data_IF_679242151014
#
_entry.id   IF_679242151014
#
_cell.length_a   1.000
_cell.length_b   1.000
_cell.length_c   1.000
_cell.angle_alpha   90.00
_cell.angle_beta   90.00
_cell.angle_gamma   90.00
#
_symmetry.space_group_name_H-M   'P 1'
#
loop_
_entity.id
_entity.type
_entity.pdbx_description
1 polymer ?
#
# COMPACT_ATOMS: atom_id res chain seq x y z
N UNK A 1 -23.17 26.34 53.90
CA UNK A 1 -23.20 27.14 55.13
C UNK A 1 -24.97 27.56 55.63
N UNK A 2 -25.23 26.93 56.58
CA UNK A 2 -26.71 26.87 57.20
C UNK A 2 -26.36 27.81 58.20
N UNK A 3 -26.87 29.27 57.92
CA UNK A 3 -27.25 29.68 59.31
C UNK A 3 -28.56 29.93 59.99
N UNK A 4 -27.61 29.39 61.08
CA UNK A 4 -28.49 29.20 62.76
C UNK A 4 -29.13 30.37 63.07
N UNK A 5 -30.79 30.33 62.73
CA UNK A 5 -31.48 30.99 63.40
C UNK A 5 -31.27 31.48 64.95
N UNK A 6 -31.21 32.83 65.67
CA UNK A 6 -31.42 32.80 66.67
C UNK A 6 -32.46 33.24 67.34
N UNK A 7 -32.80 32.69 68.49
CA UNK A 7 -33.95 32.92 68.51
C UNK A 7 -34.69 34.30 69.30
N UNK A 8 -35.43 35.16 68.48
CA UNK A 8 -35.69 36.37 69.08
C UNK A 8 -35.81 36.93 70.10
N UNK A 9 -36.39 35.84 70.89
CA UNK A 9 -37.07 36.15 72.43
C UNK A 9 -36.03 36.15 73.87
N UNK A 10 -34.31 36.17 73.05
CA UNK A 10 -33.42 36.25 74.18
C UNK A 10 -33.07 37.95 73.79
N UNK A 11 -33.57 38.52 73.29
CA UNK A 11 -33.61 40.17 72.66
C UNK A 11 -34.79 40.87 74.06
N UNK A 12 -35.71 40.21 74.15
CA UNK A 12 -36.95 40.85 75.02
C UNK A 12 -36.81 40.78 76.39
N UNK A 13 -35.51 40.37 77.32
CA UNK A 13 -34.76 39.98 78.29
C UNK A 13 -34.14 41.33 78.85
N UNK A 14 -33.31 41.90 77.92
CA UNK A 14 -33.02 43.03 77.93
C UNK A 14 -33.26 44.65 77.95
N UNK A 15 -34.58 44.10 77.17
CA UNK A 15 -34.79 45.50 76.79
C UNK A 15 -35.57 46.64 77.75
N UNK A 16 -36.26 45.73 78.54
CA UNK A 16 -37.33 46.43 79.44
C UNK A 16 -36.74 46.46 81.32
N UNK A 17 -36.42 47.28 81.14
CA UNK A 17 -36.06 47.64 82.79
C UNK A 17 -35.10 49.27 82.45
N UNK A 18 -36.05 50.12 82.20
CA UNK A 18 -36.09 51.75 82.21
C UNK A 18 -35.97 51.86 83.74
N UNK A 19 -35.27 51.93 84.28
CA UNK A 19 -35.15 51.99 86.07
C UNK A 19 -35.28 53.68 85.89
N UNK A 20 -36.35 54.34 86.70
CA UNK A 20 -36.68 55.18 87.28
C UNK A 20 -36.07 55.76 87.55
N UNK A 21 -35.12 57.07 86.72
CA UNK A 21 -34.33 57.98 87.29
C UNK A 21 -35.03 58.21 89.20
N UNK A 22 -34.73 57.39 90.14
CA UNK A 22 -34.89 57.92 91.78
C UNK A 22 -33.70 59.05 91.63
N UNK A 23 -34.57 60.53 91.34
CA UNK A 23 -34.06 61.55 91.92
C UNK A 23 -33.83 61.43 93.06
N UNK A 24 -33.55 61.20 93.67
CA UNK A 24 -33.12 61.81 95.29
C UNK A 24 -32.74 63.41 95.61
N UNK A 25 -33.24 64.50 95.17
CA UNK A 25 -33.26 65.62 95.14
C UNK A 25 -33.99 65.86 96.39
N UNK A 26 -33.28 65.65 97.73
CA UNK A 26 -33.78 65.90 98.93
C UNK A 26 -32.87 67.39 99.16
N UNK A 27 -33.13 68.66 98.29
CA UNK A 27 -33.29 69.87 99.01
C UNK A 27 -33.80 70.07 100.10
N UNK A 28 -33.09 69.59 101.33
CA UNK A 28 -33.37 69.82 102.83
C UNK A 28 -32.62 71.58 102.94
N UNK A 29 -33.71 72.33 102.63
CA UNK A 29 -33.14 73.55 103.04
C UNK A 29 -33.29 73.74 104.46
N UNK A 30 -32.20 73.96 104.96
CA UNK A 30 -32.12 73.88 106.36
C UNK A 30 -30.85 75.06 106.65
N UNK A 31 -31.70 76.33 106.34
CA UNK A 31 -31.18 77.62 107.03
C UNK A 31 -31.04 78.08 108.55
N UNK A 32 -29.62 77.06 108.63
CA UNK A 32 -29.09 78.17 109.54
C UNK A 32 -26.98 77.67 109.55
N UNK A 33 -26.40 78.52 109.47
CA UNK A 33 -24.80 78.64 109.14
C UNK A 33 -23.64 78.43 109.85
N UNK A 34 -23.88 77.50 111.25
CA UNK A 34 -22.99 77.76 111.70
C UNK A 34 -22.81 76.21 112.89
N UNK A 35 -23.56 75.23 112.40
CA UNK A 35 -22.77 73.86 113.07
C UNK A 35 -23.16 72.40 112.22
N UNK A 36 -23.11 72.52 110.79
CA UNK A 36 -23.19 71.77 109.52
C UNK A 36 -22.15 71.32 108.89
N UNK A 37 -20.66 72.18 109.21
CA UNK A 37 -19.46 71.86 108.28
C UNK A 37 -19.07 70.25 108.72
N UNK A 38 -19.08 69.92 110.08
CA UNK A 38 -18.42 69.04 110.44
C UNK A 38 -19.65 67.55 110.39
N UNK A 39 -20.85 67.87 110.29
CA UNK A 39 -22.13 66.81 109.69
C UNK A 39 -21.25 66.36 107.70
N UNK A 40 -21.45 67.09 107.41
CA UNK A 40 -21.25 66.84 106.27
C UNK A 40 -20.03 66.50 105.11
N UNK A 41 -18.90 66.57 106.22
CA UNK A 41 -17.67 65.86 106.04
C UNK A 41 -17.87 64.20 106.03
N UNK A 42 -18.32 64.06 107.40
CA UNK A 42 -18.72 62.38 108.04
C UNK A 42 -19.36 61.96 106.62
N UNK A 43 -20.80 62.45 106.20
CA UNK A 43 -21.60 62.10 105.38
C UNK A 43 -20.82 61.63 104.11
N UNK A 44 -20.14 62.78 103.84
CA UNK A 44 -19.47 62.16 101.70
C UNK A 44 -18.44 61.48 101.91
N UNK A 45 -17.57 61.12 103.09
CA UNK A 45 -16.71 60.46 103.39
C UNK A 45 -17.46 58.95 103.32
N UNK A 46 -18.53 58.78 104.51
CA UNK A 46 -19.32 57.44 104.42
C UNK A 46 -19.79 57.05 103.18
N UNK A 47 -20.59 58.12 102.75
CA UNK A 47 -20.66 58.03 101.33
C UNK A 47 -19.87 57.43 100.52
N UNK A 48 -18.34 57.99 100.48
CA UNK A 48 -17.25 57.13 99.91
C UNK A 48 -16.97 55.86 99.90
N UNK A 49 -16.99 55.75 101.35
CA UNK A 49 -16.54 54.17 101.81
C UNK A 49 -17.51 52.91 101.33
N UNK A 50 -18.57 53.36 101.19
CA UNK A 50 -19.74 52.32 100.32
C UNK A 50 -20.15 52.80 98.82
N UNK A 51 -19.40 53.89 98.33
CA UNK A 51 -19.13 53.98 96.98
C UNK A 51 -17.83 52.94 96.69
N UNK A 52 -16.83 52.76 97.58
CA UNK A 52 -15.49 52.38 97.34
C UNK A 52 -15.81 50.72 97.46
N UNK A 53 -17.24 50.32 98.69
CA UNK A 53 -17.55 49.04 98.50
C UNK A 53 -18.35 48.30 98.42
N UNK A 54 -19.19 48.84 97.54
CA UNK A 54 -19.72 49.16 95.76
C UNK A 54 -18.73 48.55 94.95
N UNK A 55 -17.56 49.69 94.32
CA UNK A 55 -17.20 49.09 93.32
C UNK A 55 -16.14 48.11 93.92
N UNK A 56 -15.88 47.88 95.22
CA UNK A 56 -14.54 46.47 95.07
C UNK A 56 -16.00 45.32 95.28
N UNK A 57 -17.49 44.99 95.36
CA UNK A 57 -18.45 43.96 95.04
C UNK A 57 -18.44 43.92 93.74
N UNK A 58 -18.86 44.95 93.06
CA UNK A 58 -18.56 45.07 91.41
C UNK A 58 -17.75 44.09 90.92
N UNK A 59 -16.42 44.86 90.59
CA UNK A 59 -14.66 44.13 90.57
C UNK A 59 -15.04 42.80 91.25
N UNK A 60 -15.38 42.07 92.17
CA UNK A 60 -15.32 40.60 92.58
C UNK A 60 -16.54 40.27 91.29
N UNK A 61 -17.40 40.31 91.76
CA UNK A 61 -18.74 40.09 90.50
C UNK A 61 -18.02 40.13 89.22
N UNK A 62 -16.92 41.04 88.71
CA UNK A 62 -17.32 40.75 87.35
C UNK A 62 -16.14 39.88 87.12
N UNK A 63 -14.98 39.63 88.11
CA UNK A 63 -14.02 38.79 88.01
C UNK A 63 -14.46 37.06 88.33
N UNK A 64 -15.85 36.95 89.24
CA UNK A 64 -16.17 35.56 88.95
C UNK A 64 -16.99 35.58 87.75
N UNK A 65 -17.66 36.12 87.29
CA UNK A 65 -18.09 36.44 86.08
C UNK A 65 -17.13 35.84 84.63
N UNK A 66 -15.89 36.92 84.57
CA UNK A 66 -15.17 36.83 83.55
C UNK A 66 -14.64 35.22 83.68
N UNK A 67 -13.75 34.58 85.07
CA UNK A 67 -13.73 33.48 85.49
C UNK A 67 -14.28 32.03 85.10
N UNK A 68 -15.89 32.18 85.26
CA UNK A 68 -16.70 31.49 84.63
C UNK A 68 -16.80 31.12 83.00
N UNK A 69 -16.85 32.55 82.74
CA UNK A 69 -16.65 32.35 81.47
C UNK A 69 -15.23 31.69 80.71
N UNK A 70 -14.42 32.40 81.11
CA UNK A 70 -12.68 31.38 80.82
C UNK A 70 -12.75 30.25 81.41
N UNK A 71 -13.28 29.96 82.24
CA UNK A 71 -13.47 28.28 81.95
C UNK A 71 -14.04 27.61 81.68
N UNK A 72 -15.39 28.64 81.15
CA UNK A 72 -15.99 27.69 80.06
C UNK A 72 -15.95 27.61 78.97
N UNK A 73 -15.25 28.78 78.53
CA UNK A 73 -14.25 28.68 76.56
C UNK A 73 -12.72 27.91 77.03
N UNK A 74 -12.65 27.46 78.00
CA UNK A 74 -12.06 26.54 77.59
C UNK A 74 -12.17 25.15 78.19
N UNK A 75 -13.33 24.80 78.77
CA UNK A 75 -13.91 23.67 78.47
C UNK A 75 -14.13 22.90 77.23
N UNK A 76 -15.18 24.22 76.62
CA UNK A 76 -15.54 24.33 75.26
C UNK A 76 -14.47 23.93 74.52
N UNK A 77 -13.81 24.48 74.70
CA UNK A 77 -12.26 24.26 73.64
C UNK A 77 -11.44 22.89 73.34
N UNK A 78 -11.58 22.53 74.70
CA UNK A 78 -10.86 21.37 75.01
C UNK A 78 -11.80 20.48 74.62
N UNK A 79 -13.02 20.35 74.74
CA UNK A 79 -14.11 19.20 73.95
C UNK A 79 -13.85 19.04 72.50
N UNK A 80 -14.17 20.50 71.68
CA UNK A 80 -14.20 20.77 70.40
C UNK A 80 -12.67 19.51 69.67
N UNK A 81 -11.43 20.43 70.71
CA UNK A 81 -10.22 19.67 70.34
C UNK A 81 -10.55 17.85 70.26
N UNK A 82 -10.87 17.28 71.14
CA UNK A 82 -10.92 15.83 71.31
C UNK A 82 -12.33 15.48 70.62
N UNK A 83 -13.51 16.03 69.91
CA UNK A 83 -14.39 15.68 69.30
C UNK A 83 -13.27 16.09 68.09
N UNK A 84 -12.70 16.70 67.59
CA UNK A 84 -12.20 17.17 66.31
C UNK A 84 -11.06 15.76 66.15
N UNK A 85 -10.37 15.29 67.75
CA UNK A 85 -9.22 14.19 67.18
C UNK A 85 -10.07 13.18 66.48
N UNK A 86 -11.38 12.32 67.90
CA UNK A 86 -12.09 11.12 67.18
C UNK A 86 -12.51 11.62 65.98
N UNK A 87 -12.97 12.53 65.37
CA UNK A 87 -13.15 12.26 63.93
C UNK A 87 -12.28 12.32 62.69
N UNK A 88 -11.28 12.94 63.15
CA UNK A 88 -9.54 12.53 62.98
C UNK A 88 -9.26 10.82 63.00
N UNK A 89 -9.58 10.40 63.93
CA UNK A 89 -8.90 8.74 63.81
C UNK A 89 -10.45 7.97 63.34
N UNK A 90 -11.71 8.37 63.28
CA UNK A 90 -12.51 7.85 62.63
C UNK A 90 -12.32 7.68 60.70
N UNK A 91 -11.94 9.21 60.60
CA UNK A 91 -11.89 9.37 58.91
C UNK A 91 -10.29 8.71 58.69
N UNK A 92 -9.44 8.34 59.68
CA UNK A 92 -8.53 7.56 58.88
C UNK A 92 -8.36 6.34 58.96
N UNK A 93 -9.68 5.99 60.15
CA UNK A 93 -10.10 4.25 59.74
C UNK A 93 -10.49 4.19 58.61
N UNK A 94 -11.73 4.79 58.56
CA UNK A 94 -12.41 4.76 57.11
C UNK A 94 -11.49 4.90 55.91
N UNK A 95 -10.92 5.73 56.00
CA UNK A 95 -9.47 5.86 54.83
C UNK A 95 -9.11 4.55 54.47
N UNK A 96 -8.67 3.60 55.64
CA UNK A 96 -7.80 2.70 55.44
C UNK A 96 -8.74 1.60 55.08
N UNK A 97 -9.64 1.29 55.81
CA UNK A 97 -10.57 0.43 54.98
C UNK A 97 -10.84 0.39 53.90
N UNK A 98 -11.92 1.62 53.36
CA UNK A 98 -11.38 2.34 52.05
C UNK A 98 -10.67 2.09 51.32
N UNK A 99 -9.13 2.10 51.32
CA UNK A 99 -8.05 1.62 50.67
C UNK A 99 -7.86 0.11 50.57
N UNK A 100 -8.04 -0.56 51.64
CA UNK A 100 -7.96 -2.49 51.47
C UNK A 100 -9.10 -2.99 50.95
N UNK A 101 -10.37 -2.20 50.77
CA UNK A 101 -11.51 -2.77 49.78
C UNK A 101 -11.06 -2.41 47.93
N UNK A 102 -10.75 -1.47 48.11
CA UNK A 102 -10.22 -0.46 46.75
C UNK A 102 -9.32 -1.92 46.40
N UNK A 103 -8.09 -2.22 47.29
CA UNK A 103 -7.07 -2.93 46.78
C UNK A 103 -7.39 -4.44 46.59
N UNK A 104 -8.29 -4.58 47.57
CA UNK A 104 -8.98 -6.25 46.79
C UNK A 104 -9.67 -6.06 45.79
N UNK A 105 -10.43 -5.22 45.62
CA UNK A 105 -11.16 -5.06 44.03
C UNK A 105 -10.60 -5.44 42.93
N UNK A 106 -9.58 -4.62 43.29
CA UNK A 106 -8.24 -4.56 42.22
C UNK A 106 -7.43 -5.62 41.77
N UNK A 107 -7.27 -6.33 43.13
CA UNK A 107 -6.68 -7.79 42.90
C UNK A 107 -6.96 -8.72 42.51
N UNK A 108 -8.62 -9.04 42.18
CA UNK A 108 -9.68 -9.61 42.06
C UNK A 108 -9.60 -9.51 40.87
N UNK A 109 -10.03 -8.37 40.11
CA UNK A 109 -9.72 -7.86 38.46
C UNK A 109 -8.62 -8.16 37.89
N UNK A 110 -7.29 -8.16 38.45
CA UNK A 110 -6.40 -8.18 37.90
C UNK A 110 -6.33 -10.25 37.63
N UNK A 111 -6.84 -10.55 38.76
CA UNK A 111 -6.42 -12.47 38.47
C UNK A 111 -7.77 -12.77 37.78
N UNK A 112 -8.94 -11.98 37.56
CA UNK A 112 -9.72 -12.38 36.64
C UNK A 112 -9.16 -12.28 35.38
N UNK A 113 -8.79 -11.00 35.07
CA UNK A 113 -7.80 -10.63 33.68
C UNK A 113 -6.61 -11.61 33.00
N UNK A 114 -6.06 -12.24 34.63
CA UNK A 114 -4.58 -13.18 34.04
C UNK A 114 -5.74 -14.20 33.50
N UNK A 115 -6.87 -15.04 34.19
CA UNK A 115 -7.10 -15.74 33.66
C UNK A 115 -7.69 -15.84 32.22
N UNK A 116 -8.25 -14.92 31.84
CA UNK A 116 -8.69 -14.40 30.31
C UNK A 116 -7.32 -14.71 29.50
N UNK A 117 -6.79 -14.09 29.84
CA UNK A 117 -5.62 -13.70 29.05
C UNK A 117 -4.93 -15.00 28.81
N UNK A 118 -4.89 -15.93 29.77
CA UNK A 118 -4.20 -17.21 29.49
C UNK A 118 -5.23 -18.14 28.69
N UNK A 119 -6.85 -17.84 28.67
CA UNK A 119 -7.66 -19.06 28.21
C UNK A 119 -7.66 -18.78 26.79
N UNK A 120 -7.08 -17.00 25.95
CA UNK A 120 -6.94 -16.58 25.32
C UNK A 120 -5.96 -16.94 24.58
N UNK A 121 -4.38 -16.94 25.09
CA UNK A 121 -3.50 -17.44 24.70
C UNK A 121 -3.68 -19.38 24.09
N UNK A 122 -4.30 -19.53 24.64
CA UNK A 122 -4.83 -21.30 24.67
C UNK A 122 -5.43 -21.48 23.35
N UNK A 123 -6.65 -20.60 23.40
CA UNK A 123 -7.86 -20.26 22.21
C UNK A 123 -6.80 -19.98 20.52
N UNK A 124 -5.82 -19.01 21.07
CA UNK A 124 -5.18 -18.28 19.76
C UNK A 124 -4.32 -19.58 19.35
N UNK A 125 -3.60 -20.33 20.26
CA UNK A 125 -3.00 -21.20 19.58
C UNK A 125 -3.41 -22.31 19.29
N UNK A 126 -4.57 -23.12 19.39
CA UNK A 126 -5.09 -23.99 18.67
C UNK A 126 -6.01 -23.52 17.50
N UNK A 127 -6.16 -22.51 17.79
CA UNK A 127 -6.42 -21.77 16.46
C UNK A 127 -5.38 -21.78 15.24
N UNK A 128 -4.26 -21.28 15.60
CA UNK A 128 -3.32 -21.70 14.27
C UNK A 128 -2.75 -23.04 14.19
N UNK A 129 -2.57 -24.05 15.14
CA UNK A 129 -2.73 -25.01 14.75
C UNK A 129 -3.78 -25.60 13.68
N UNK A 130 -5.14 -25.34 13.69
CA UNK A 130 -6.27 -26.15 13.20
C UNK A 130 -6.22 -25.22 11.81
N UNK A 131 -5.32 -24.18 11.33
CA UNK A 131 -5.38 -23.26 10.06
C UNK A 131 -4.52 -23.74 9.93
N UNK A 132 -2.88 -23.86 10.58
CA UNK A 132 -2.41 -24.64 9.92
C UNK A 132 -1.96 -26.20 9.19
N UNK A 133 -3.17 -27.31 9.70
CA UNK A 133 -3.33 -28.31 9.48
C UNK A 133 -4.39 -28.18 8.17
N UNK A 134 -5.27 -27.41 8.35
CA UNK A 134 -6.06 -27.38 7.11
C UNK A 134 -5.46 -26.58 5.78
N UNK A 135 -4.39 -25.39 6.29
CA UNK A 135 -3.64 -25.40 4.96
C UNK A 135 -2.90 -26.61 4.47
N UNK A 136 -2.53 -27.23 5.35
CA UNK A 136 -1.68 -28.43 4.98
C UNK A 136 -2.16 -29.47 4.25
N UNK A 137 -3.70 -29.54 4.15
CA UNK A 137 -4.59 -30.43 3.84
C UNK A 137 -5.14 -29.96 2.37
N UNK A 138 -5.07 -28.58 2.02
CA UNK A 138 -5.76 -28.07 0.82
C UNK A 138 -4.39 -28.10 0.00
N UNK A 139 -3.00 -28.06 0.65
CA UNK A 139 -1.78 -27.49 -0.02
C UNK A 139 -1.81 -28.39 -1.23
N UNK A 140 -1.77 -30.03 -0.93
CA UNK A 140 -1.25 -31.49 -2.15
C UNK A 140 -2.45 -30.86 -3.79
N UNK A 141 -3.52 -30.67 -3.08
CA UNK A 141 -5.17 -30.60 -3.89
C UNK A 141 -4.39 -29.71 -5.12
N UNK A 142 -3.85 -28.53 -4.34
CA UNK A 142 -3.33 -26.90 -5.59
C UNK A 142 -2.20 -27.57 -6.34
N UNK A 143 -1.18 -27.40 -5.35
CA UNK A 143 0.01 -28.36 -6.25
C UNK A 143 -0.65 -29.40 -7.66
N UNK A 144 -1.08 -30.19 -7.10
CA UNK A 144 -1.64 -31.54 -8.00
C UNK A 144 -2.43 -30.96 -9.34
N UNK A 145 -3.48 -29.73 -8.91
CA UNK A 145 -3.67 -28.89 -9.95
C UNK A 145 -3.22 -27.96 -10.83
N UNK A 146 -2.10 -27.15 -10.55
CA UNK A 146 -1.30 -26.80 -11.09
C UNK A 146 -0.64 -27.15 -11.74
N UNK A 147 0.22 -28.57 -11.23
CA UNK A 147 0.93 -29.67 -12.36
C UNK A 147 -0.01 -29.88 -13.25
N UNK A 148 -0.98 -30.08 -12.71
CA UNK A 148 -2.29 -30.45 -14.55
C UNK A 148 -2.49 -29.42 -15.37
N UNK A 149 -2.64 -28.12 -14.95
CA UNK A 149 -2.92 -26.97 -15.96
C UNK A 149 -1.25 -26.63 -16.34
N UNK A 150 -0.37 -27.05 -15.92
CA UNK A 150 1.46 -26.87 -16.33
C UNK A 150 1.68 -27.95 -17.44
N UNK A 151 1.01 -29.30 -17.39
CA UNK A 151 0.95 -30.01 -18.63
C UNK A 151 -0.33 -29.88 -19.77
N UNK A 152 -1.32 -29.21 -19.35
CA UNK A 152 -2.04 -28.93 -20.29
C UNK A 152 -1.30 -27.69 -21.29
N UNK A 153 -1.00 -26.55 -20.67
CA UNK A 153 -0.45 -25.69 -21.53
C UNK A 153 0.83 -25.84 -22.07
N UNK A 154 1.63 -27.10 -22.19
CA UNK A 154 2.55 -27.91 -22.80
C UNK A 154 2.13 -28.09 -23.97
N UNK A 155 1.00 -29.16 -23.53
CA UNK A 155 0.12 -29.61 -24.94
C UNK A 155 -0.07 -28.93 -25.78
N UNK A 156 -0.96 -27.82 -25.48
CA UNK A 156 -1.32 -26.52 -26.12
C UNK A 156 -0.38 -25.79 -27.16
N UNK A 157 1.06 -25.52 -26.32
CA UNK A 157 1.58 -24.86 -26.97
C UNK A 157 2.17 -25.60 -28.18
N UNK A 158 2.78 -27.17 -28.08
CA UNK A 158 3.01 -28.10 -28.80
C UNK A 158 1.84 -28.32 -29.86
N UNK A 159 1.20 -27.98 -29.90
CA UNK A 159 -0.14 -27.84 -30.73
C UNK A 159 -0.29 -27.17 -31.57
N UNK A 160 -0.22 -26.12 -31.00
CA UNK A 160 -0.57 -24.59 -31.33
C UNK A 160 0.90 -24.83 -33.09
N UNK A 161 1.93 -25.13 -32.43
CA UNK A 161 3.71 -25.14 -32.98
C UNK A 161 3.14 -25.77 -33.99
N UNK A 162 2.26 -27.07 -33.95
CA UNK A 162 2.27 -28.31 -35.17
C UNK A 162 1.71 -27.35 -36.52
N UNK A 163 0.28 -26.93 -36.10
CA UNK A 163 -0.85 -26.17 -36.58
C UNK A 163 -0.04 -25.21 -37.39
N UNK A 164 0.14 -24.10 -36.36
CA UNK A 164 1.15 -23.02 -37.25
C UNK A 164 2.31 -23.73 -38.05
N UNK A 165 3.15 -24.74 -37.80
CA UNK A 165 3.84 -24.77 -39.42
C UNK A 165 3.12 -25.65 -40.51
N UNK A 166 2.10 -26.39 -39.78
CA UNK A 166 1.04 -27.02 -41.15
C UNK A 166 0.58 -26.22 -42.27
N UNK A 167 0.08 -24.80 -41.40
CA UNK A 167 -0.89 -23.69 -42.13
C UNK A 167 0.58 -22.69 -42.74
N UNK A 168 1.77 -22.58 -42.39
CA UNK A 168 2.71 -22.10 -43.26
C UNK A 168 3.15 -23.01 -44.07
N UNK A 169 3.50 -24.04 -43.92
CA UNK A 169 3.75 -24.93 -44.80
C UNK A 169 2.65 -24.78 -46.52
N UNK A 170 1.53 -24.83 -45.91
CA UNK A 170 -0.10 -25.11 -46.88
C UNK A 170 -0.01 -23.81 -47.67
N UNK A 171 0.62 -22.36 -46.63
CA UNK A 171 0.36 -21.11 -47.58
C UNK A 171 1.56 -21.17 -48.97
N UNK A 172 2.93 -21.67 -48.24
CA UNK A 172 4.42 -21.80 -49.22
C UNK A 172 3.95 -22.38 -50.24
N UNK A 173 3.14 -23.90 -50.27
CA UNK A 173 3.05 -24.64 -51.50
C UNK A 173 1.61 -24.37 -51.70
N UNK A 174 1.04 -23.30 -51.81
CA UNK A 174 -0.02 -22.54 -52.47
C UNK A 174 0.36 -21.33 -53.26
N UNK A 175 1.32 -20.66 -52.98
CA UNK A 175 2.25 -19.56 -53.36
C UNK A 175 3.19 -19.90 -54.47
N UNK A 176 3.92 -20.75 -53.84
CA UNK A 176 4.93 -21.65 -54.78
C UNK A 176 4.55 -22.98 -55.33
N UNK A 177 3.82 -22.88 -56.66
CA UNK A 177 3.57 -24.33 -57.31
C UNK A 177 4.44 -25.09 -57.92
N UNK A 178 5.22 -24.85 -58.85
CA UNK A 178 6.51 -25.25 -58.83
C UNK A 178 7.50 -26.39 -57.48
N UNK A 179 7.42 -26.15 -56.34
CA UNK A 179 7.78 -26.75 -54.87
C UNK A 179 7.21 -28.25 -55.40
N UNK A 180 6.34 -28.23 -55.92
CA UNK A 180 5.77 -30.11 -56.35
C UNK A 180 6.06 -30.42 -57.43
N UNK A 181 6.92 -29.53 -58.76
CA UNK A 181 6.87 -30.17 -60.32
C UNK A 181 8.83 -30.19 -60.03
N UNK A 182 8.12 -31.95 -60.51
CA UNK A 182 10.18 -32.15 -60.52
C UNK A 182 10.94 -31.27 -61.93
N UNK A 183 11.88 -31.01 -61.90
CA UNK A 183 12.69 -30.14 -62.44
C UNK A 183 13.19 -28.31 -61.95
N UNK A 184 13.06 -28.31 -60.67
CA UNK A 184 13.65 -27.07 -60.04
C UNK A 184 14.56 -26.20 -60.65
N UNK A 185 15.67 -27.20 -60.93
CA UNK A 185 16.69 -26.69 -61.82
C UNK A 185 16.47 -25.73 -62.97
N UNK A 186 15.01 -25.48 -63.31
CA UNK A 186 14.92 -24.88 -64.80
C UNK A 186 13.93 -23.91 -64.21
N UNK A 187 13.74 -23.55 -63.47
CA UNK A 187 13.02 -21.92 -62.13
C UNK A 187 14.02 -20.77 -62.81
N UNK A 188 13.56 -20.17 -63.87
CA UNK A 188 14.45 -18.32 -63.94
C UNK A 188 13.81 -18.03 -62.93
N UNK A 189 14.86 -17.30 -62.13
CA UNK A 189 14.17 -15.87 -60.59
C UNK A 189 15.29 -14.98 -60.86
N UNK A 190 14.56 -14.40 -60.51
CA UNK A 190 14.64 -12.53 -60.52
C UNK A 190 15.26 -12.32 -59.24
N UNK A 191 15.75 -11.69 -58.15
CA UNK A 191 15.82 -11.61 -56.83
C UNK A 191 16.39 -10.30 -56.93
N UNK A 192 16.53 -9.76 -57.92
CA UNK A 192 17.08 -7.85 -57.54
C UNK A 192 15.28 -7.19 -57.86
N UNK A 193 15.27 -6.37 -56.57
CA UNK A 193 14.20 -5.49 -56.22
C UNK A 193 13.55 -4.91 -57.83
N UNK A 194 12.54 -5.20 -58.14
CA UNK A 194 11.83 -4.37 -58.98
C UNK A 194 10.29 -4.26 -58.85
N UNK A 195 9.80 -3.83 -59.97
CA UNK A 195 8.23 -3.97 -59.56
C UNK A 195 7.17 -4.43 -61.20
N UNK A 196 7.76 -4.83 -61.98
CA UNK A 196 7.87 -5.73 -62.66
C UNK A 196 9.07 -6.16 -63.43
N UNK A 197 8.59 -7.35 -63.97
CA UNK A 197 10.14 -8.20 -64.58
C UNK A 197 9.06 -9.29 -65.46
N UNK A 198 9.80 -9.15 -67.02
CA UNK A 198 9.28 -10.08 -67.90
C UNK A 198 10.54 -10.49 -68.44
N UNK A 199 10.49 -11.42 -69.38
CA UNK A 199 11.24 -12.51 -70.07
C UNK A 199 11.37 -12.67 -71.42
N UNK A 200 12.13 -12.40 -72.28
CA UNK A 200 12.74 -12.82 -73.81
C UNK A 200 13.36 -13.64 -73.95
N UNK A 201 13.67 -14.11 -74.91
CA UNK A 201 14.28 -14.93 -75.03
C UNK A 201 14.38 -15.84 -77.04
N UNK A 202 15.70 -16.35 -77.14
CA UNK A 202 15.38 -16.97 -78.89
C UNK A 202 14.93 -18.12 -78.48
N UNK A 203 14.32 -18.92 -77.69
CA UNK A 203 13.40 -19.96 -77.40
C UNK A 203 11.95 -20.11 -77.98
N UNK A 204 11.61 -19.08 -77.90
CA UNK A 204 10.45 -18.66 -78.50
C UNK A 204 10.17 -18.74 -80.26
N UNK A 205 9.18 -18.49 -80.50
CA UNK A 205 9.07 -18.46 -82.43
C UNK A 205 7.56 -17.37 -82.43
N UNK A 206 7.97 -16.35 -83.19
CA UNK A 206 9.31 -15.96 -83.80
C UNK A 206 10.36 -15.65 -82.27
N UNK A 207 11.52 -15.82 -82.39
CA UNK A 207 12.71 -15.40 -81.30
C UNK A 207 12.23 -14.12 -81.00
N UNK A 208 12.61 -13.68 -79.68
CA UNK A 208 12.51 -12.62 -78.85
C UNK A 208 11.39 -11.30 -78.69
N UNK A 209 10.17 -11.92 -80.11
CA UNK A 209 8.80 -11.40 -79.76
C UNK A 209 8.01 -10.89 -78.58
N UNK A 210 8.20 -12.61 -77.89
CA UNK A 210 7.06 -12.43 -76.85
C UNK A 210 7.81 -12.29 -75.80
N UNK A 211 7.28 -11.13 -74.37
CA UNK A 211 7.59 -11.17 -73.45
C UNK A 211 6.87 -12.05 -72.12
N UNK A 212 7.60 -12.94 -71.62
CA UNK A 212 6.78 -14.22 -70.43
C UNK A 212 6.93 -13.47 -69.13
N UNK A 213 5.44 -13.21 -68.88
CA UNK A 213 5.69 -12.48 -67.59
C UNK A 213 5.74 -13.18 -65.83
N UNK A 214 7.13 -12.58 -65.29
CA UNK A 214 6.94 -13.29 -64.53
C UNK A 214 6.29 -12.68 -62.83
N UNK A 215 5.97 -14.11 -62.11
CA UNK A 215 5.52 -14.17 -61.03
C UNK A 215 5.99 -13.62 -59.98
N UNK A 216 5.82 -12.28 -59.08
CA UNK A 216 6.47 -11.78 -57.81
C UNK A 216 5.61 -12.91 -56.47
N UNK A 217 6.78 -13.58 -55.95
CA UNK A 217 6.49 -14.33 -54.91
C UNK A 217 6.90 -13.87 -53.86
N UNK A 218 5.48 -13.00 -52.84
CA UNK A 218 5.73 -12.30 -51.69
C UNK A 218 7.08 -12.71 -50.75
N UNK A 219 6.83 -14.15 -50.44
CA UNK A 219 7.30 -15.64 -49.91
C UNK A 219 9.05 -15.24 -49.48
N UNK A 220 9.27 -15.70 -51.39
CA UNK A 220 10.65 -15.38 -51.70
C UNK A 220 10.86 -13.74 -51.94
N UNK A 221 9.93 -12.92 -52.26
CA UNK A 221 10.72 -11.54 -52.31
C UNK A 221 11.48 -11.44 -53.57
N UNK A 222 10.95 -12.17 -54.62
CA UNK A 222 11.62 -12.79 -55.87
C UNK A 222 10.73 -13.13 -56.55
N UNK A 223 10.97 -12.57 -58.11
CA UNK A 223 10.04 -12.66 -59.46
C UNK A 223 10.77 -14.04 -60.13
N UNK A 224 9.74 -14.93 -60.78
CA UNK A 224 9.89 -16.21 -60.99
C UNK A 224 8.83 -16.43 -61.76
N UNK A 225 9.41 -17.31 -63.35
CA UNK A 225 8.91 -17.90 -64.01
C UNK A 225 9.42 -19.54 -64.28
N UNK A 226 7.63 -20.06 -64.58
CA UNK A 226 7.63 -21.26 -64.36
C UNK A 226 7.73 -21.92 -66.14
N UNK A 227 8.11 -21.47 -66.83
CA UNK A 227 7.72 -21.39 -68.24
C UNK A 227 8.55 -22.29 -69.00
N UNK A 228 10.09 -22.88 -68.70
CA UNK A 228 10.66 -23.86 -68.66
C UNK A 228 10.32 -25.08 -68.26
N UNK A 229 9.45 -25.15 -67.70
CA UNK A 229 9.27 -26.48 -66.73
C UNK A 229 7.82 -26.69 -67.30
N UNK A 230 7.43 -25.96 -68.02
CA UNK A 230 5.97 -26.16 -68.34
C UNK A 230 5.97 -26.64 -69.62
N UNK A 231 6.64 -26.06 -70.50
CA UNK A 231 6.88 -25.61 -72.14
C UNK A 231 7.84 -26.82 -72.78
N UNK A 232 8.04 -27.41 -72.06
CA UNK A 232 8.81 -28.61 -72.21
C UNK A 232 10.02 -28.83 -73.26
N UNK A 233 10.58 -27.72 -73.19
CA UNK A 233 11.67 -27.43 -74.48
C UNK A 233 12.96 -28.46 -74.72
N UNK A 234 13.80 -28.43 -75.64
CA UNK A 234 14.54 -29.13 -76.53
C UNK A 234 16.08 -29.21 -75.57
N UNK A 235 16.90 -29.83 -75.00
CA UNK A 235 18.09 -29.57 -74.38
C UNK A 235 18.83 -28.85 -75.41
N UNK A 236 19.51 -28.07 -75.03
CA UNK A 236 20.27 -27.09 -75.61
C UNK A 236 20.51 -25.62 -74.79
N UNK A 237 21.32 -24.80 -75.66
CA UNK A 237 21.61 -23.40 -75.45
C UNK A 237 20.60 -22.46 -75.72
N UNK A 238 20.33 -21.71 -74.96
CA UNK A 238 19.30 -20.75 -75.16
C UNK A 238 19.77 -19.27 -74.66
N UNK A 239 19.56 -18.28 -75.15
CA UNK A 239 19.66 -17.03 -75.03
C UNK A 239 18.17 -15.92 -73.91
N UNK A 240 18.61 -15.09 -73.05
CA UNK A 240 17.74 -14.79 -72.17
C UNK A 240 18.10 -13.21 -72.13
N UNK A 241 17.00 -12.56 -71.71
CA UNK A 241 17.43 -11.18 -71.31
C UNK A 241 16.03 -10.82 -70.46
N UNK A 242 15.87 -10.02 -69.94
CA UNK A 242 15.41 -9.68 -68.62
C UNK A 242 14.69 -8.37 -69.18
N UNK A 243 13.50 -8.00 -68.81
CA UNK A 243 12.98 -6.81 -69.08
C UNK A 243 12.44 -6.08 -67.84
N UNK A 244 12.77 -5.16 -67.06
CA UNK A 244 12.82 -5.16 -65.86
C UNK A 244 12.16 -3.35 -65.64
N UNK A 245 11.27 -2.72 -65.25
CA UNK A 245 10.63 -1.86 -64.97
C UNK A 245 10.93 -0.97 -66.48
N UNK A 246 10.61 -1.75 -67.87
CA UNK A 246 10.75 -1.13 -68.77
C UNK A 246 12.07 -1.24 -69.43
N UNK A 247 13.04 -1.53 -68.78
CA UNK A 247 15.04 -1.38 -69.09
C UNK A 247 15.22 -3.05 -69.72
N UNK A 248 15.89 -3.60 -70.49
CA UNK A 248 16.58 -4.42 -70.53
C UNK A 248 17.93 -4.52 -69.86
N UNK A 249 18.14 -5.69 -69.10
CA UNK A 249 19.30 -6.07 -68.17
C UNK A 249 19.10 -7.23 -68.43
N UNK A 250 20.74 -8.12 -68.38
CA UNK A 250 20.76 -9.06 -68.10
C UNK A 250 21.25 -9.19 -66.13
N UNK A 251 21.03 -10.49 -65.96
CA UNK A 251 21.33 -11.26 -64.87
C UNK A 251 22.80 -11.74 -64.56
N UNK A 252 23.54 -11.16 -63.43
CA UNK A 252 24.63 -10.76 -63.20
C UNK A 252 24.96 -12.51 -62.86
N UNK A 253 24.01 -13.39 -62.85
CA UNK A 253 24.39 -14.69 -61.74
C UNK A 253 24.35 -15.52 -62.98
N UNK A 254 23.80 -15.60 -64.51
CA UNK A 254 23.87 -16.48 -65.52
C UNK A 254 25.07 -15.50 -66.31
N UNK A 255 25.66 -16.53 -67.22
CA UNK A 255 26.59 -16.28 -67.52
C UNK A 255 25.99 -15.34 -69.17
N UNK A 256 26.94 -13.90 -69.33
CA UNK A 256 26.73 -13.04 -70.60
C UNK A 256 27.66 -13.61 -71.64
N UNK A 257 27.11 -13.21 -73.06
CA UNK A 257 27.06 -13.55 -73.91
C UNK A 257 26.79 -12.51 -75.00
N UNK A 258 27.77 -11.97 -75.49
CA UNK A 258 27.91 -11.33 -76.79
C UNK A 258 27.29 -11.22 -78.11
N UNK A 259 26.25 -10.56 -78.66
CA UNK A 259 25.56 -11.32 -79.97
C UNK A 259 26.52 -10.48 -81.16
N UNK A 260 26.54 -10.63 -82.31
CA UNK A 260 26.77 -10.49 -83.49
C UNK A 260 26.58 -8.77 -83.88
N UNK A 261 25.22 -8.62 -82.95
CA UNK A 261 24.67 -7.18 -82.71
C UNK A 261 25.49 -5.88 -81.77
N UNK A 262 26.18 -6.75 -81.11
CA UNK A 262 26.69 -5.97 -79.42
C UNK A 262 25.93 -5.84 -78.41
N UNK A 263 24.48 -7.12 -78.47
CA UNK A 263 23.90 -6.84 -77.24
C UNK A 263 24.57 -8.12 -76.54
N UNK A 264 24.56 -8.06 -74.99
CA UNK A 264 24.61 -8.78 -74.31
C UNK A 264 23.60 -9.67 -73.40
N UNK A 265 23.64 -10.70 -73.78
CA UNK A 265 22.43 -11.53 -73.21
C UNK A 265 23.01 -12.60 -72.46
N UNK A 266 21.73 -13.02 -71.64
CA UNK A 266 22.33 -14.23 -70.40
C UNK A 266 22.08 -15.63 -71.38
N UNK A 267 22.84 -16.39 -71.10
CA UNK A 267 23.04 -17.75 -71.78
C UNK A 267 22.42 -18.90 -70.57
N UNK A 268 21.80 -19.58 -70.93
CA UNK A 268 20.91 -20.74 -69.73
C UNK A 268 21.36 -21.79 -70.93
N UNK A 269 21.57 -23.35 -69.88
CA UNK A 269 21.64 -24.63 -70.69
C UNK A 269 20.64 -25.36 -70.30
N UNK A 270 19.95 -25.29 -71.09
CA UNK A 270 18.43 -26.34 -70.54
C UNK A 270 19.34 -28.46 -70.56
N UNK A 271 19.60 -28.97 -69.89
CA UNK A 271 19.46 -30.51 -70.13
C UNK A 271 18.49 -31.50 -69.64
N UNK A 272 18.08 -32.15 -70.32
CA UNK A 272 17.47 -33.05 -70.32
C UNK A 272 17.45 -34.68 -69.93
N UNK A 273 19.20 -34.84 -69.80
CA UNK A 273 19.32 -35.94 -70.24
C UNK A 273 19.60 -36.78 -68.63
N UNK A 274 18.81 -37.33 -68.69
CA UNK A 274 18.33 -39.11 -68.17
C UNK A 274 18.04 -38.77 -66.45
N UNK A 275 16.95 -39.10 -66.35
CA UNK A 275 16.18 -39.54 -65.13
C UNK A 275 16.68 -40.55 -64.41
N UNK A 276 17.77 -40.98 -64.31
CA UNK A 276 19.12 -41.83 -63.49
C UNK A 276 19.53 -41.56 -62.35
N UNK A 277 18.72 -41.88 -61.22
CA UNK A 277 19.23 -41.81 -59.75
C UNK A 277 19.62 -43.08 -59.37
N UNK A 278 20.99 -43.31 -59.58
CA UNK A 278 21.99 -43.68 -59.27
C UNK A 278 22.37 -43.30 -57.88
N UNK A 279 21.89 -43.28 -56.71
CA UNK A 279 22.27 -42.66 -55.50
C UNK A 279 23.41 -43.96 -54.94
N UNK A 280 24.68 -43.24 -55.38
CA UNK A 280 26.20 -44.41 -55.04
C UNK A 280 27.29 -43.08 -55.40
N UNK A 281 28.07 -42.59 -54.18
CA UNK A 281 29.04 -42.61 -54.14
C UNK A 281 30.23 -41.67 -55.57
N UNK A 282 30.60 -40.69 -54.99
CA UNK A 282 31.31 -39.91 -55.29
C UNK A 282 31.96 -38.91 -54.82
N UNK A 283 32.80 -38.15 -53.90
CA UNK A 283 33.48 -37.10 -52.87
C UNK A 283 34.05 -36.63 -54.12
N UNK A 284 34.24 -35.22 -54.11
CA UNK A 284 35.18 -34.50 -54.93
C UNK A 284 34.87 -33.64 -55.91
N UNK A 285 34.88 -32.57 -56.34
CA UNK A 285 35.47 -31.27 -57.12
C UNK A 285 34.30 -31.40 -58.28
N UNK A 286 33.58 -29.98 -57.80
CA UNK A 286 33.12 -29.41 -58.77
C UNK A 286 32.29 -28.14 -58.10
N UNK A 287 32.77 -26.91 -57.17
CA UNK A 287 32.02 -25.41 -57.46
C UNK A 287 31.16 -25.54 -58.26
N UNK A 288 30.22 -25.41 -58.44
CA UNK A 288 28.81 -24.48 -58.83
C UNK A 288 28.14 -25.30 -59.17
N UNK A 289 27.01 -25.93 -58.10
CA UNK A 289 25.69 -26.49 -58.34
C UNK A 289 24.90 -26.04 -57.06
N UNK A 290 24.36 -24.67 -57.43
CA UNK A 290 23.63 -23.69 -56.51
C UNK A 290 22.00 -24.63 -55.87
N UNK A 291 22.75 -25.66 -54.97
CA UNK A 291 22.18 -26.43 -54.22
C UNK A 291 21.49 -24.91 -53.10
N UNK A 292 20.41 -24.17 -53.22
CA UNK A 292 20.07 -23.10 -51.96
C UNK A 292 19.71 -23.64 -51.06
N UNK A 293 20.24 -24.44 -49.67
CA UNK A 293 19.75 -24.86 -48.77
C UNK A 293 18.69 -23.78 -48.05
N UNK A 294 17.34 -24.46 -48.21
CA UNK A 294 16.24 -23.46 -47.35
C UNK A 294 16.34 -23.83 -46.03
N UNK A 295 17.90 -24.37 -45.27
CA UNK A 295 17.46 -24.55 -43.96
C UNK A 295 18.14 -22.71 -42.81
N UNK A 296 18.66 -21.93 -43.75
CA UNK A 296 19.36 -21.14 -43.49
C UNK A 296 18.58 -19.92 -43.04
N UNK A 297 17.76 -19.74 -43.57
CA UNK A 297 16.04 -19.05 -43.16
C UNK A 297 15.86 -18.56 -41.85
N UNK A 298 16.09 -19.73 -40.76
CA UNK A 298 15.92 -19.39 -39.48
C UNK A 298 16.55 -18.55 -38.54
N UNK A 299 17.40 -17.67 -39.23
CA UNK A 299 18.56 -17.28 -37.86
C UNK A 299 18.57 -15.72 -38.05
N UNK A 300 17.71 -15.40 -38.88
CA UNK A 300 17.45 -13.38 -38.58
C UNK A 300 16.47 -12.85 -38.21
N UNK A 301 15.92 -13.79 -37.43
CA UNK A 301 14.70 -12.94 -36.04
C UNK A 301 15.25 -12.90 -34.85
N UNK A 302 16.00 -13.69 -34.28
CA UNK A 302 15.75 -13.49 -32.80
C UNK A 302 16.42 -12.42 -31.89
N UNK A 303 16.95 -10.89 -32.95
CA UNK A 303 17.99 -10.21 -32.49
C UNK A 303 17.00 -9.13 -31.52
N UNK A 304 15.64 -8.25 -32.01
CA UNK A 304 14.97 -7.15 -32.02
C UNK A 304 13.79 -7.54 -31.17
N UNK A 305 13.98 -7.87 -29.97
CA UNK A 305 12.83 -7.36 -29.01
C UNK A 305 13.43 -7.64 -27.05
N UNK A 306 14.20 -6.82 -26.65
CA UNK A 306 14.30 -6.68 -25.01
C UNK A 306 13.90 -5.37 -24.79
N UNK A 307 12.49 -5.65 -24.33
CA UNK A 307 11.74 -4.18 -23.07
C UNK A 307 12.83 -4.09 -22.77
N UNK A 308 13.77 -2.61 -22.65
CA UNK A 308 14.11 -2.12 -21.31
C UNK A 308 13.14 -1.85 -20.35
N UNK A 309 13.26 -2.38 -19.21
CA UNK A 309 12.39 -2.47 -17.72
C UNK A 309 12.71 -0.47 -17.72
N UNK A 310 11.76 -0.12 -16.94
CA UNK A 310 12.28 1.69 -16.40
C UNK A 310 12.42 1.27 -15.01
N UNK A 311 13.70 2.05 -14.77
CA UNK A 311 14.25 2.15 -13.38
C UNK A 311 13.12 2.22 -12.14
N UNK A 312 13.70 1.51 -11.22
CA UNK A 312 12.40 2.36 -10.18
C UNK A 312 13.53 3.44 -9.52
N UNK A 313 12.91 4.46 -8.99
CA UNK A 313 13.31 5.78 -8.16
C UNK A 313 13.86 4.86 -7.16
N UNK A 314 14.33 5.44 -6.10
CA UNK A 314 14.44 5.57 -4.68
C UNK A 314 13.75 6.77 -3.96
N UNK A 315 12.56 6.33 -3.76
CA UNK A 315 12.46 7.33 -2.69
C UNK A 315 13.04 6.62 -0.66
N UNK A 316 13.77 7.74 -1.05
CA UNK A 316 13.87 7.74 0.47
C UNK A 316 13.10 8.25 1.82
N UNK A 317 12.19 7.63 2.37
CA UNK A 317 11.21 8.27 3.60
C UNK A 317 12.53 8.51 4.90
N UNK A 318 12.58 9.61 4.83
CA UNK A 318 13.07 9.43 6.33
C UNK A 318 11.93 10.25 7.11
N UNK A 319 11.84 9.52 8.24
CA UNK A 319 10.68 10.37 9.38
C UNK A 319 11.37 9.77 10.57
N UNK A 320 12.54 11.23 11.31
CA UNK A 320 12.63 11.08 12.64
C UNK A 320 11.37 11.13 13.64
N UNK A 321 11.47 10.34 14.50
CA UNK A 321 10.73 10.65 15.85
C UNK A 321 11.40 10.71 16.83
N UNK A 322 11.57 11.86 17.04
CA UNK A 322 12.15 12.50 18.60
C UNK A 322 10.97 13.01 19.60
#
# INVERSE_FOLDING_TARGET
>A
MKRVKINSSIFNIIALKDNPKIGFCCLLDISSPSFLYGISQEINLSCHFEEQKIAQAKDLSARIIQRHIKSYLLRKGIQNRIIHKNNLIKHTAATKIQCLFRSWISRKKFYFLLIVRKIQKIRNKAASIIQKNFRLKILPSRLHFTAKVAILVKVRKSAAILIQKHVKGFLIRKDLPFMRIQGKERLIRWRSPANSVTMTGDFMLPPWEHEIPMFYSKILHEFYTMFFMENNLKTGDYRIKFNVDGNFVCDWRFPVINDEFGNYNNKIYLNYGNKGCNAESSMESSENVFCIDLASFKDTQKNSARPSTPGSESTTCGDNWD
#
